data_IF_111969308283
#
_entry.id   IF_111969308283
#
_cell.length_a   1.000
_cell.length_b   1.000
_cell.length_c   1.000
_cell.angle_alpha   90.00
_cell.angle_beta   90.00
_cell.angle_gamma   90.00
#
_symmetry.space_group_name_H-M   'P 1'
#
loop_
_entity.id
_entity.type
_entity.pdbx_description
1 polymer ?
#
# COMPACT_ATOMS: atom_id res chain seq x y z
N UNK A 1 -15.60 -1.63 -3.41
CA UNK A 1 -15.47 0.44 -4.17
C UNK A 1 -15.28 1.14 -3.68
N UNK A 2 -15.13 1.02 -2.26
CA UNK A 2 -14.16 1.85 -1.42
C UNK A 2 -12.82 2.21 -1.73
N UNK A 3 -12.29 1.21 -1.58
CA UNK A 3 -11.02 1.25 -2.05
C UNK A 3 -10.57 2.30 -3.26
N UNK A 4 -11.06 2.70 -4.22
CA UNK A 4 -11.17 3.22 -5.44
C UNK A 4 -11.40 4.80 -4.88
N UNK A 5 -12.31 4.78 -4.54
CA UNK A 5 -12.89 6.60 -3.71
C UNK A 5 -11.63 6.96 -2.85
N UNK A 6 -11.04 5.84 -1.90
CA UNK A 6 -10.15 6.98 -1.39
C UNK A 6 -8.88 6.75 -2.10
N UNK A 7 -8.55 5.79 -3.15
CA UNK A 7 -7.05 6.18 -3.91
C UNK A 7 -7.13 7.29 -4.65
N UNK A 8 -8.99 7.81 -5.62
CA UNK A 8 -8.79 9.16 -6.11
C UNK A 8 -8.33 10.02 -5.30
N UNK A 9 -8.60 10.16 -3.90
CA UNK A 9 -8.70 10.96 -2.75
C UNK A 9 -6.59 11.08 -2.75
N UNK A 10 -6.18 10.44 -2.84
CA UNK A 10 -4.68 10.11 -2.91
C UNK A 10 -4.05 10.66 -4.08
N UNK A 11 -4.03 10.12 -5.22
CA UNK A 11 -4.35 11.01 -6.70
C UNK A 11 -4.36 12.48 -6.24
N UNK A 12 -5.23 13.23 -5.85
CA UNK A 12 -5.48 14.51 -6.85
C UNK A 12 -5.11 15.11 -5.24
N UNK A 13 -4.77 14.69 -3.99
CA UNK A 13 -3.35 15.26 -3.15
C UNK A 13 -2.34 15.23 -4.00
N UNK A 14 -1.62 14.22 -4.53
CA UNK A 14 -0.38 14.39 -5.43
C UNK A 14 0.01 15.14 -6.55
N UNK A 15 -1.59 15.39 -7.17
CA UNK A 15 -1.60 15.72 -8.72
C UNK A 15 -1.63 17.49 -8.08
N UNK A 16 -1.78 17.97 -7.11
CA UNK A 16 -2.18 19.35 -6.66
C UNK A 16 -0.82 20.40 -6.17
N UNK A 17 0.10 18.84 -5.93
CA UNK A 17 1.31 19.35 -5.51
C UNK A 17 2.66 18.63 -5.93
N UNK A 18 2.61 17.49 -6.72
CA UNK A 18 3.65 17.30 -7.05
C UNK A 18 2.81 16.51 -8.62
N UNK A 19 4.40 16.24 -9.29
CA UNK A 19 4.03 16.19 -10.68
C UNK A 19 3.74 14.51 -10.71
N UNK A 20 2.93 13.93 -11.02
CA UNK A 20 2.50 12.68 -11.23
C UNK A 20 3.26 12.48 -12.81
N UNK A 21 4.19 11.89 -12.77
CA UNK A 21 4.81 11.76 -14.24
C UNK A 21 3.69 10.91 -14.88
N UNK A 22 2.36 10.17 -14.89
CA UNK A 22 1.97 9.35 -15.75
C UNK A 22 0.69 10.07 -15.66
N UNK A 23 -0.75 9.93 -16.43
CA UNK A 23 -1.63 9.62 -16.39
C UNK A 23 -2.20 8.44 -15.56
N UNK A 24 -3.28 8.73 -14.69
CA UNK A 24 -3.98 7.80 -13.74
C UNK A 24 -5.11 7.83 -14.84
N UNK A 25 -6.19 6.19 -15.02
CA UNK A 25 -6.97 6.78 -14.86
C UNK A 25 -8.09 5.79 -14.72
N UNK A 26 -9.27 6.20 -13.76
CA UNK A 26 -10.17 5.09 -13.61
C UNK A 26 -11.48 4.78 -14.50
N UNK A 27 -11.46 3.63 -14.47
CA UNK A 27 -12.77 2.66 -14.90
C UNK A 27 -13.90 3.06 -14.24
N UNK A 28 -15.25 3.35 -14.68
CA UNK A 28 -16.36 3.30 -14.34
C UNK A 28 -16.97 1.44 -14.78
N UNK A 29 -16.24 1.30 -15.36
CA UNK A 29 -16.22 -0.11 -15.69
C UNK A 29 -15.22 -1.12 -15.35
N UNK A 30 -15.84 -2.77 -14.88
CA UNK A 30 -15.04 -3.52 -14.78
C UNK A 30 -14.34 -3.81 -15.35
N UNK A 31 -13.15 -3.79 -15.47
CA UNK A 31 -11.74 -4.10 -16.38
C UNK A 31 -11.50 -5.68 -16.57
N UNK A 32 -11.53 -6.53 -17.34
CA UNK A 32 -11.35 -8.17 -17.17
C UNK A 32 -9.89 -8.07 -16.93
N UNK A 33 -9.83 -8.52 -15.95
CA UNK A 33 -8.55 -8.94 -15.33
C UNK A 33 -8.21 -10.44 -15.86
N UNK A 34 -7.17 -11.02 -16.67
CA UNK A 34 -6.82 -12.70 -16.40
C UNK A 34 -6.05 -13.19 -15.80
N UNK A 35 -6.13 -12.34 -13.87
CA UNK A 35 -5.45 -13.36 -13.17
C UNK A 35 -6.17 -13.30 -12.32
N UNK A 36 -6.02 -15.22 -12.42
CA UNK A 36 -7.00 -16.12 -11.32
C UNK A 36 -6.60 -15.61 -9.58
N UNK A 37 -5.95 -14.90 -9.35
CA UNK A 37 -4.73 -15.09 -8.05
C UNK A 37 -5.43 -13.80 -7.26
N UNK A 38 -5.94 -12.60 -7.81
CA UNK A 38 -6.73 -11.56 -7.15
C UNK A 38 -8.33 -11.79 -6.81
N UNK A 39 -8.09 -11.48 -5.39
CA UNK A 39 -9.34 -11.67 -5.15
C UNK A 39 -9.62 -10.51 -3.86
N UNK A 40 -10.90 -10.49 -3.75
CA UNK A 40 -11.58 -9.22 -3.00
C UNK A 40 -11.03 -7.71 -3.20
N UNK A 41 -10.32 -6.90 -2.16
CA UNK A 41 -10.49 -5.63 -2.45
C UNK A 41 -9.36 -5.28 -3.42
N UNK A 42 -8.09 -6.36 -3.32
CA UNK A 42 -6.84 -5.77 -4.31
C UNK A 42 -7.84 -6.20 -5.32
N UNK A 43 -8.91 -7.31 -6.09
CA UNK A 43 -9.30 -7.58 -7.18
C UNK A 43 -9.61 -5.96 -7.59
N UNK A 44 -10.47 -5.89 -6.95
CA UNK A 44 -11.48 -4.27 -7.11
C UNK A 44 -10.76 -3.03 -7.46
N UNK A 45 -9.63 -2.57 -6.71
CA UNK A 45 -8.22 -1.82 -7.06
C UNK A 45 -7.96 -1.86 -8.64
N UNK A 46 -7.62 -3.17 -8.76
CA UNK A 46 -6.83 -3.80 -10.64
C UNK A 46 -7.93 -3.19 -11.39
N UNK A 47 -9.34 -3.61 -11.06
CA UNK A 47 -10.57 -3.25 -12.42
C UNK A 47 -10.63 -2.28 -12.14
N UNK A 48 -10.30 -1.55 -11.00
CA UNK A 48 -10.66 -0.30 -11.72
C UNK A 48 -10.14 1.36 -12.03
N UNK A 49 -8.62 0.81 -11.89
CA UNK A 49 -7.50 1.66 -11.82
C UNK A 49 -6.66 1.50 -12.97
N UNK A 50 -6.54 2.42 -14.19
CA UNK A 50 -5.48 1.86 -14.80
C UNK A 50 -4.34 2.88 -14.84
N UNK A 51 -3.09 1.98 -14.52
CA UNK A 51 -1.89 3.00 -14.95
C UNK A 51 -0.51 2.06 -15.57
N UNK A 52 0.23 1.96 -16.55
CA UNK A 52 0.86 1.35 -17.38
C UNK A 52 2.19 1.30 -16.62
N UNK A 53 2.57 2.15 -15.39
CA UNK A 53 4.14 2.20 -14.72
C UNK A 53 3.87 2.09 -13.61
N UNK A 54 4.79 2.00 -12.73
CA UNK A 54 4.78 2.15 -11.27
C UNK A 54 4.52 3.44 -10.66
N UNK A 55 3.46 3.67 -9.92
CA UNK A 55 2.97 4.89 -9.33
C UNK A 55 4.17 5.60 -8.20
N UNK A 56 4.85 5.76 -8.11
CA UNK A 56 5.41 6.96 -7.14
C UNK A 56 4.31 8.19 -6.21
N UNK A 57 4.47 7.38 -4.83
CA UNK A 57 4.09 8.96 -4.35
C UNK A 57 4.97 8.68 -2.60
N UNK A 58 5.52 9.94 -3.00
CA UNK A 58 6.65 10.57 -1.96
C UNK A 58 6.24 11.62 -1.04
N UNK A 59 6.41 11.14 0.30
CA UNK A 59 5.94 12.16 1.08
C UNK A 59 6.64 12.29 2.32
N UNK A 60 8.38 12.42 2.15
CA UNK A 60 9.29 12.66 3.09
C UNK A 60 9.30 11.77 4.18
N UNK A 61 8.65 10.72 4.32
CA UNK A 61 8.81 9.88 5.50
C UNK A 61 7.91 8.21 5.22
N UNK A 62 7.00 8.02 4.47
CA UNK A 62 7.15 6.83 4.10
C UNK A 62 6.10 6.42 2.58
N UNK A 63 7.36 6.74 2.09
CA UNK A 63 6.91 6.79 0.28
C UNK A 63 6.44 5.75 0.08
N UNK A 64 5.53 5.33 -0.71
CA UNK A 64 5.04 4.22 -1.39
C UNK A 64 5.20 4.11 -3.12
N UNK A 65 5.34 2.71 -3.43
CA UNK A 65 5.37 2.76 -5.41
C UNK A 65 3.94 1.68 -5.63
N UNK A 66 3.30 2.26 -6.05
CA UNK A 66 2.35 1.06 -6.15
C UNK A 66 2.00 0.54 -7.56
N UNK A 67 2.57 -0.40 -7.85
CA UNK A 67 2.88 -1.50 -8.71
C UNK A 67 1.68 -1.96 -9.93
N UNK A 68 1.84 -0.89 -11.31
CA UNK A 68 1.64 -1.34 -11.85
C UNK A 68 1.28 -3.28 -12.29
N UNK A 69 -0.31 -3.33 -12.88
CA UNK A 69 -0.45 -5.03 -12.69
C UNK A 69 0.51 -6.14 -13.37
N UNK A 70 0.96 -5.53 -14.34
CA UNK A 70 2.21 -5.90 -15.17
C UNK A 70 3.49 -6.17 -14.85
N UNK A 71 3.84 -5.24 -13.29
CA UNK A 71 5.11 -5.12 -12.99
C UNK A 71 5.66 -6.32 -12.59
N UNK A 72 6.91 -6.31 -13.02
CA UNK A 72 8.27 -7.05 -12.38
C UNK A 72 8.20 -7.48 -11.08
N UNK A 73 8.10 -6.37 -10.44
CA UNK A 73 8.31 -6.06 -8.87
C UNK A 73 7.06 -6.56 -8.33
N UNK A 74 5.79 -6.91 -8.69
CA UNK A 74 4.84 -7.88 -8.35
C UNK A 74 5.17 -9.65 -8.22
N UNK A 75 6.62 -9.94 -8.89
CA UNK A 75 6.89 -11.32 -8.84
C UNK A 75 7.41 -11.49 -7.47
N UNK A 76 7.63 -12.88 -7.23
CA UNK A 76 8.09 -13.17 -5.98
C UNK A 76 9.27 -13.40 -6.10
N UNK A 77 10.33 -13.52 -7.28
CA UNK A 77 11.22 -14.24 -7.82
C UNK A 77 12.13 -12.66 -7.76
N UNK A 78 11.56 -11.59 -7.98
CA UNK A 78 11.94 -10.17 -7.66
C UNK A 78 12.49 -10.04 -6.44
N UNK A 79 12.27 -10.54 -5.27
CA UNK A 79 12.16 -10.20 -3.58
C UNK A 79 12.79 -11.79 -3.21
N UNK A 80 12.81 -12.56 -4.00
CA UNK A 80 13.37 -13.83 -3.40
C UNK A 80 12.66 -14.02 -2.33
N UNK A 81 11.52 -14.27 -2.66
CA UNK A 81 10.29 -14.87 -1.74
C UNK A 81 9.72 -16.22 -2.09
N UNK A 82 10.32 -16.98 -3.16
CA UNK A 82 9.56 -18.23 -3.34
C UNK A 82 9.88 -19.31 -2.43
N UNK A 83 10.69 -18.91 -1.39
CA UNK A 83 11.01 -20.03 -0.14
C UNK A 83 9.88 -20.17 0.70
N UNK A 84 8.99 -18.95 0.74
CA UNK A 84 7.92 -19.03 1.53
C UNK A 84 6.60 -19.25 1.28
N UNK A 85 6.07 -20.52 1.32
CA UNK A 85 4.53 -20.94 1.32
C UNK A 85 3.84 -20.08 0.84
N UNK A 86 3.48 -19.03 1.78
CA UNK A 86 2.16 -18.23 1.48
C UNK A 86 2.36 -17.68 -0.29
N UNK A 87 3.72 -17.34 -0.55
CA UNK A 87 4.21 -16.30 -1.35
C UNK A 87 4.13 -17.34 -2.91
N UNK A 88 4.25 -18.46 -2.48
CA UNK A 88 4.49 -19.55 -3.64
C UNK A 88 3.59 -20.41 -4.22
N UNK A 89 2.50 -20.45 -2.77
CA UNK A 89 0.74 -20.99 -3.22
C UNK A 89 -0.24 -19.49 -3.99
N UNK A 90 0.63 -18.06 -3.96
CA UNK A 90 -0.12 -17.26 -4.50
C UNK A 90 -1.35 -16.76 -3.19
N UNK A 91 -1.35 -17.36 -2.19
CA UNK A 91 -1.81 -16.80 -1.02
C UNK A 91 -1.97 -14.91 -0.68
N UNK A 92 -0.31 -14.67 -0.94
CA UNK A 92 0.18 -13.13 -0.88
C UNK A 92 0.87 -12.57 -2.01
N UNK A 93 0.08 -11.54 -2.45
CA UNK A 93 0.35 -10.82 -3.33
C UNK A 93 0.59 -9.75 -3.06
N UNK A 94 1.80 -9.00 -3.57
CA UNK A 94 2.56 -7.81 -3.76
C UNK A 94 1.90 -7.03 -4.61
N UNK A 95 1.77 -5.69 -3.88
CA UNK A 95 1.16 -4.51 -4.42
C UNK A 95 2.45 -2.99 -4.98
N UNK A 96 2.61 -3.47 -3.79
CA UNK A 96 2.91 -1.87 -3.64
C UNK A 96 4.77 -2.14 -2.95
N UNK A 97 5.45 -1.39 -2.78
CA UNK A 97 7.18 -1.37 -2.42
C UNK A 97 7.30 -0.09 -1.46
N UNK A 98 8.50 0.43 -1.07
CA UNK A 98 8.51 1.41 -0.44
C UNK A 98 9.70 1.85 -1.22
N UNK A 99 10.25 2.78 -0.85
CA UNK A 99 12.04 3.40 -1.40
C UNK A 99 12.74 3.12 -0.86
N UNK A 100 12.50 2.00 0.41
CA UNK A 100 13.38 1.65 1.26
C UNK A 100 13.81 -0.11 0.81
N UNK A 101 12.74 -0.62 0.05
CA UNK A 101 12.99 -1.98 -0.51
C UNK A 101 12.06 -2.67 0.12
N UNK A 102 11.43 -1.98 1.37
CA UNK A 102 10.13 -2.82 1.13
C UNK A 102 9.12 -3.19 0.76
N UNK A 103 8.18 -4.67 0.98
CA UNK A 103 7.60 -5.05 -0.13
C UNK A 103 5.97 -4.69 1.02
N UNK A 104 5.04 -4.68 -0.14
CA UNK A 104 3.48 -3.95 0.99
C UNK A 104 2.85 -5.43 -0.03
N UNK A 105 1.85 -6.51 1.25
CA UNK A 105 1.07 -7.22 -0.11
C UNK A 105 0.00 -7.50 1.00
N UNK A 106 -0.64 -7.94 0.24
CA UNK A 106 -2.45 -8.56 0.74
C UNK A 106 -2.50 -10.06 0.67
N UNK A 107 -3.05 -10.58 1.70
CA UNK A 107 -3.17 -12.37 1.78
C UNK A 107 -4.78 -11.83 1.15
N UNK A 108 -4.71 -12.76 0.00
CA UNK A 108 -5.78 -13.26 -0.71
C UNK A 108 -6.79 -14.34 -0.39
N UNK A 109 -6.84 -14.52 1.09
CA UNK A 109 -7.92 -15.82 1.62
C UNK A 109 -8.67 -15.16 2.31
N UNK A 110 -8.58 -13.81 2.51
CA UNK A 110 -9.43 -12.87 3.12
C UNK A 110 -9.81 -11.12 2.14
N UNK A 111 -11.24 -11.87 1.69
CA UNK A 111 -11.56 -10.51 0.65
C UNK A 111 -11.69 -8.96 0.87
N UNK A 112 -11.38 -8.76 2.37
CA UNK A 112 -10.90 -7.33 2.72
C UNK A 112 -9.57 -7.00 2.33
N UNK A 113 -8.81 -7.90 1.95
CA UNK A 113 -7.56 -8.06 1.23
C UNK A 113 -6.50 -7.38 2.30
N UNK A 114 -6.15 -7.88 3.66
CA UNK A 114 -5.30 -7.17 4.60
C UNK A 114 -4.19 -6.55 3.91
N UNK A 115 -3.97 -5.89 4.78
CA UNK A 115 -2.15 -5.28 4.10
C UNK A 115 -1.20 -6.05 4.99
N UNK A 116 -0.36 -6.44 4.78
CA UNK A 116 1.26 -6.56 5.29
C UNK A 116 2.36 -6.31 4.68
N UNK A 117 3.41 -5.68 5.46
CA UNK A 117 4.92 -5.28 5.13
C UNK A 117 5.53 -6.12 5.75
N UNK A 118 6.90 -5.98 4.90
CA UNK A 118 7.91 -7.27 5.25
C UNK A 118 9.25 -6.67 4.72
N UNK A 119 10.28 -6.54 4.88
CA UNK A 119 11.82 -6.38 4.08
C UNK A 119 11.99 -7.94 3.30
N UNK A 120 12.32 -7.76 2.10
CA UNK A 120 13.58 -9.20 1.75
C UNK A 120 14.16 -9.42 2.55
N UNK A 121 13.82 -10.89 3.17
CA UNK A 121 15.00 -11.80 3.50
C UNK A 121 14.85 -11.77 4.96
N UNK A 122 13.98 -10.65 5.68
CA UNK A 122 13.26 -11.25 7.09
C UNK A 122 11.98 -11.76 7.14
N UNK A 123 12.09 -13.05 8.10
CA UNK A 123 10.82 -14.03 7.91
C UNK A 123 9.57 -13.05 8.40
N UNK A 124 9.89 -12.23 9.23
CA UNK A 124 8.39 -11.55 10.15
C UNK A 124 8.20 -10.33 9.25
N UNK A 125 6.95 -10.65 9.47
CA UNK A 125 6.07 -9.50 8.76
C UNK A 125 4.89 -9.07 9.56
N UNK A 126 5.04 -7.52 9.16
CA UNK A 126 3.88 -6.74 9.97
C UNK A 126 2.63 -6.43 9.41
N UNK A 127 1.44 -6.49 10.17
CA UNK A 127 0.23 -6.10 9.79
C UNK A 127 -0.21 -4.67 9.59
N UNK A 128 -0.22 -4.32 8.72
CA UNK A 128 -0.51 -2.56 8.85
C UNK A 128 -2.27 -2.53 8.67
N UNK A 129 -3.41 -3.28 8.57
CA UNK A 129 -4.29 -2.93 8.34
C UNK A 129 -5.00 -3.97 8.00
N UNK A 130 -6.39 -4.43 8.55
CA UNK A 130 -7.46 -5.01 8.50
C UNK A 130 -7.80 -5.44 7.22
N UNK A 131 -7.68 -4.57 6.24
CA UNK A 131 -8.09 -3.67 4.45
C UNK A 131 -7.57 -3.28 4.01
N UNK A 132 -7.54 -3.27 2.72
CA UNK A 132 -6.86 -2.33 1.12
C UNK A 132 -7.60 -1.19 1.84
N UNK A 133 -8.62 -0.78 2.14
CA UNK A 133 -9.14 0.48 1.92
C UNK A 133 -8.71 1.45 3.16
N UNK A 134 -8.88 0.30 4.52
CA UNK A 134 -8.55 0.65 5.54
C UNK A 134 -6.84 1.47 5.55
N UNK A 135 -5.95 0.49 4.83
CA UNK A 135 -4.96 0.85 4.47
C UNK A 135 -4.66 2.12 3.76
N UNK A 136 -5.54 2.65 2.61
CA UNK A 136 -5.52 3.30 1.92
C UNK A 136 -5.92 4.89 2.66
N UNK A 137 -7.24 5.06 3.73
CA UNK A 137 -7.49 5.62 4.16
C UNK A 137 -6.54 6.13 5.62
N UNK A 138 -5.67 5.48 6.37
CA UNK A 138 -4.53 6.07 6.71
C UNK A 138 -3.10 6.49 5.76
N UNK A 139 -2.85 5.88 4.84
CA UNK A 139 -2.12 6.10 4.01
C UNK A 139 -2.30 7.99 3.30
N UNK A 140 -3.86 7.98 2.54
CA UNK A 140 -4.30 9.52 2.65
C UNK A 140 -4.14 10.37 3.41
N UNK A 141 -4.53 9.92 5.31
CA UNK A 141 -4.51 10.97 6.06
C UNK A 141 -2.65 10.95 6.54
N UNK A 142 -1.99 10.15 6.05
CA UNK A 142 -0.81 9.90 6.62
C UNK A 142 -0.03 10.65 6.15
N UNK A 143 -0.71 11.17 4.58
CA UNK A 143 0.15 11.92 3.38
C UNK A 143 -0.44 13.21 3.53
N UNK A 144 -1.43 13.56 3.66
CA UNK A 144 -1.80 15.07 4.10
C UNK A 144 -1.21 15.48 4.96
N UNK A 145 -1.33 14.81 6.31
CA UNK A 145 -0.68 15.47 7.62
C UNK A 145 1.12 15.91 7.33
N UNK A 146 1.81 15.22 6.49
CA UNK A 146 3.19 15.06 6.52
C UNK A 146 3.48 16.00 5.35
N UNK A 147 2.77 15.61 4.20
CA UNK A 147 3.50 16.31 2.65
C UNK A 147 3.42 17.86 3.17
N UNK A 148 3.17 18.16 3.52
CA UNK A 148 3.34 20.45 3.84
C UNK A 148 3.94 20.63 5.00
N UNK A 149 4.93 19.25 5.90
CA UNK A 149 5.60 20.04 6.61
C UNK A 149 6.63 19.16 6.63
N UNK A 150 8.30 20.22 6.35
CA UNK A 150 9.23 20.25 6.15
C UNK A 150 10.19 19.80 7.33
N UNK A 151 11.51 19.02 7.77
CA UNK A 151 11.99 19.32 8.56
C UNK A 151 11.48 18.99 9.84
N UNK A 152 10.97 17.49 9.75
CA UNK A 152 10.02 17.07 10.93
C UNK A 152 11.06 16.52 12.26
N UNK A 153 10.88 17.00 13.60
CA UNK A 153 11.64 16.82 14.70
C UNK A 153 11.36 15.21 14.58
N UNK A 154 12.44 14.00 14.59
CA UNK A 154 11.60 12.94 14.99
C UNK A 154 10.59 12.62 16.01
N UNK A 155 11.01 13.02 17.26
CA UNK A 155 9.62 13.01 18.46
C UNK A 155 8.49 13.52 18.17
N UNK A 156 8.19 14.44 16.80
CA UNK A 156 7.46 15.03 16.49
C UNK A 156 6.22 14.11 15.49
N UNK A 157 7.52 13.29 14.64
CA UNK A 157 7.29 12.00 13.73
C UNK A 157 6.21 11.20 14.37
N UNK A 158 6.93 11.19 15.68
CA UNK A 158 6.38 9.24 16.70
C UNK A 158 5.27 9.55 16.80
N UNK A 159 5.31 11.20 17.57
CA UNK A 159 3.78 11.26 18.54
C UNK A 159 2.90 11.33 17.07
N UNK A 160 2.89 12.13 16.65
CA UNK A 160 2.44 12.65 15.06
C UNK A 160 1.80 11.10 13.97
N UNK A 161 2.33 10.49 13.57
CA UNK A 161 2.44 8.98 13.23
C UNK A 161 1.76 7.78 13.96
N UNK A 162 2.07 8.17 15.35
CA UNK A 162 1.09 7.27 16.56
C UNK A 162 -0.74 7.94 16.75
N UNK A 163 -0.70 8.99 16.49
CA UNK A 163 -2.11 9.35 16.37
C UNK A 163 -3.11 9.08 15.44
N UNK A 164 -2.35 8.96 14.50
CA UNK A 164 -2.78 8.77 12.62
C UNK A 164 -3.53 6.88 13.03
N UNK A 165 -1.73 6.25 13.64
CA UNK A 165 -2.46 5.42 13.19
C UNK A 165 -3.68 4.84 14.64
N UNK A 166 -3.60 5.37 15.34
CA UNK A 166 -4.32 5.14 16.63
C UNK A 166 -6.10 5.89 16.35
N UNK A 167 -6.18 6.60 15.07
CA UNK A 167 -7.06 7.39 15.05
C UNK A 167 -7.91 6.54 13.51
N UNK A 168 -7.01 5.76 12.39
CA UNK A 168 -7.46 5.37 11.03
C UNK A 168 -7.21 4.03 11.00
N UNK A 169 -6.35 3.35 12.21
CA UNK A 169 -6.41 2.01 12.10
C UNK A 169 -7.24 0.91 13.12
N UNK A 170 -7.84 0.06 12.70
CA UNK A 170 -8.21 -1.16 13.47
C UNK A 170 -7.25 -1.74 15.17
N UNK A 171 -7.95 -1.46 16.03
CA UNK A 171 -6.88 -1.90 17.49
C UNK A 171 -6.08 -3.01 17.68
N UNK A 172 -6.39 -3.87 16.56
CA UNK A 172 -5.44 -5.23 16.16
C UNK A 172 -4.95 -4.95 15.73
N UNK A 173 -4.43 -3.95 14.63
CA UNK A 173 -3.08 -4.05 14.23
C UNK A 173 -2.60 -2.61 14.48
N UNK A 174 -2.58 -1.95 15.51
CA UNK A 174 -1.95 -0.42 15.67
C UNK A 174 -0.65 -0.77 16.46
N UNK A 175 -0.71 -2.14 17.38
CA UNK A 175 0.62 -2.55 17.52
C UNK A 175 1.84 -3.04 16.65
N UNK A 176 1.07 -3.40 15.80
CA UNK A 176 2.31 -4.43 14.51
C UNK A 176 2.44 -2.84 13.46
N UNK A 177 1.78 -2.10 13.31
CA UNK A 177 1.69 -0.90 12.65
C UNK A 177 2.70 -0.05 13.05
N UNK A 178 2.47 0.54 14.53
CA UNK A 178 3.60 0.96 15.12
C UNK A 178 5.14 0.54 15.14
N UNK A 179 5.08 -0.62 15.15
CA UNK A 179 6.19 -1.14 15.20
C UNK A 179 7.28 -1.22 13.76
N UNK A 180 6.07 -1.49 13.20
CA UNK A 180 6.52 -1.31 11.51
C UNK A 180 7.02 0.58 10.74
N UNK A 181 6.37 1.23 11.45
CA UNK A 181 6.39 2.92 10.97
C UNK A 181 7.03 3.90 11.75
N UNK A 182 7.53 3.26 12.82
CA UNK A 182 8.35 4.22 14.15
C UNK A 182 9.42 3.12 14.32
N UNK A 183 9.96 2.55 13.48
CA UNK A 183 11.26 2.06 13.62
C UNK A 183 12.46 2.74 12.85
#
# INVERSE_FOLDING_TARGET
MAVVTVLKKIIRLYEETTFIPQPVSFSNEKLRIQSSDLTGELLDYYQHIVFNKDLFFANQTFNIILLALDSPARTVECWALQDILQFSEGQYQIFATTDTDDILFCDMKDDSSPVYAGSPGDPNFYKLSESLTEFFEFYFAFSNFWKQREDVPQEEYIVGTGDLIDRYLSPDVQATAKEYLLR
#
